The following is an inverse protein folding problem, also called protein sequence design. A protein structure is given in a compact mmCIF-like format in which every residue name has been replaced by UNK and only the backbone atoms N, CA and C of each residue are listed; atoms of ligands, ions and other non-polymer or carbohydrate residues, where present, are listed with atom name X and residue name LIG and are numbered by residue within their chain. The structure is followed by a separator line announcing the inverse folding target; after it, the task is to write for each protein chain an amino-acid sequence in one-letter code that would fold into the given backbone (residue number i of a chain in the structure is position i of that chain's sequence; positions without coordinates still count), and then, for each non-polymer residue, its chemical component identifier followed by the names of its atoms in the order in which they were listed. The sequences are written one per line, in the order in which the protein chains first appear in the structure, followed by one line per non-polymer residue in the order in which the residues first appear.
data_IF_600311259577
#
_entry.id   IF_600311259577
#
_cell.length_a   1.000
_cell.length_b   1.000
_cell.length_c   1.000
_cell.angle_alpha   90.00
_cell.angle_beta   90.00
_cell.angle_gamma   90.00
#
_symmetry.space_group_name_H-M   'P 1'
#
loop_
_entity.id
_entity.type
_entity.pdbx_description
1 polymer ?
#
# COMPACT_ATOMS: atom_id res chain seq x y z
N UNK A 1 4.60 -7.64 -21.49
CA UNK A 1 5.43 -6.54 -20.86
C UNK A 1 4.25 -5.66 -19.92
N UNK A 2 4.36 -5.39 -18.90
CA UNK A 2 3.56 -5.01 -18.18
C UNK A 2 3.29 -3.50 -18.86
N UNK A 3 2.00 -2.78 -18.81
CA UNK A 3 2.27 -1.45 -19.26
C UNK A 3 2.63 -0.57 -17.69
N UNK A 4 2.57 0.47 -17.64
CA UNK A 4 2.97 1.46 -16.89
C UNK A 4 1.86 1.59 -15.54
N UNK A 5 1.27 1.42 -16.17
CA UNK A 5 -0.65 1.36 -14.53
C UNK A 5 -0.40 0.35 -14.37
N UNK A 6 -0.38 -1.05 -15.34
CA UNK A 6 -0.16 -1.97 -14.47
C UNK A 6 1.17 -2.52 -13.32
N UNK A 7 2.54 -1.36 -13.82
CA UNK A 7 3.34 -1.63 -12.43
C UNK A 7 3.08 -0.58 -11.82
N UNK A 8 2.50 0.22 -11.57
CA UNK A 8 2.28 0.76 -10.55
C UNK A 8 1.12 0.31 -9.69
N UNK A 9 0.39 -0.35 -10.26
CA UNK A 9 -1.03 -1.10 -9.10
C UNK A 9 -0.01 -2.06 -8.87
N UNK A 10 0.99 -3.32 -9.51
CA UNK A 10 1.86 -3.90 -8.60
C UNK A 10 2.81 -3.68 -7.29
N UNK A 11 3.31 -2.32 -7.93
CA UNK A 11 4.09 -1.72 -6.67
C UNK A 11 2.98 -1.50 -5.44
N UNK A 12 2.00 -0.96 -5.96
CA UNK A 12 0.88 -0.13 -4.84
C UNK A 12 0.24 -1.61 -3.95
N UNK A 13 0.14 -2.66 -4.74
CA UNK A 13 -0.39 -3.74 -4.33
C UNK A 13 0.55 -4.49 -2.62
N UNK A 14 2.11 -4.25 -3.79
CA UNK A 14 3.19 -4.93 -2.83
C UNK A 14 3.21 -4.17 -1.56
N UNK A 15 3.25 -2.74 -1.87
CA UNK A 15 2.90 -1.71 -0.65
C UNK A 15 1.80 -2.67 0.74
N UNK A 16 0.70 -2.12 0.03
CA UNK A 16 -0.71 -1.94 0.93
C UNK A 16 -0.72 -3.55 1.30
N UNK A 17 -0.37 -4.52 0.58
CA UNK A 17 -0.77 -5.86 1.41
C UNK A 17 0.65 -6.78 2.11
N UNK A 18 1.43 -6.06 1.64
CA UNK A 18 3.06 -6.60 2.32
C UNK A 18 4.04 -5.86 2.94
N UNK A 19 3.90 -4.54 2.63
CA UNK A 19 4.76 -3.55 3.17
C UNK A 19 4.35 -3.12 4.48
N UNK A 20 3.44 -2.51 4.58
CA UNK A 20 2.38 -1.90 5.40
C UNK A 20 1.94 -3.34 6.53
N UNK A 21 1.73 -4.41 6.40
CA UNK A 21 1.46 -5.53 7.32
C UNK A 21 2.49 -6.10 8.07
N UNK A 22 3.68 -6.75 7.65
CA UNK A 22 4.94 -7.11 8.18
C UNK A 22 5.90 -6.29 8.24
N UNK A 23 6.86 -6.08 9.29
CA UNK A 23 7.75 -4.98 9.92
C UNK A 23 9.12 -6.12 9.05
N UNK A 24 8.46 -7.29 8.97
CA UNK A 24 10.14 -8.22 8.32
C UNK A 24 10.52 -7.50 6.60
N UNK A 25 9.30 -7.03 6.70
CA UNK A 25 9.51 -6.57 4.90
C UNK A 25 9.51 -5.28 5.01
N UNK A 26 9.33 -4.66 5.96
CA UNK A 26 9.77 -2.88 5.80
C UNK A 26 11.24 -2.78 6.41
N UNK A 27 11.89 -3.45 7.35
CA UNK A 27 13.05 -3.68 7.53
C UNK A 27 13.97 -3.80 6.15
N UNK A 28 13.67 -4.18 4.98
CA UNK A 28 14.35 -4.62 3.96
C UNK A 28 14.03 -3.25 2.89
N UNK A 29 13.26 -2.25 3.53
CA UNK A 29 13.08 -0.86 2.85
C UNK A 29 13.38 0.66 3.67
N UNK A 30 13.58 1.27 2.81
CA UNK A 30 13.60 2.67 3.73
C UNK A 30 12.90 3.12 4.34
N UNK A 31 12.42 3.02 5.28
CA UNK A 31 10.93 3.03 6.22
C UNK A 31 11.47 4.09 7.07
N UNK A 32 10.91 5.46 7.15
CA UNK A 32 10.74 6.49 7.37
C UNK A 32 9.47 7.22 7.69
N UNK A 33 9.39 7.82 9.05
CA UNK A 33 7.97 8.88 8.95
C UNK A 33 8.29 10.15 7.32
N UNK A 34 8.91 9.88 6.83
CA UNK A 34 8.76 10.77 5.33
C UNK A 34 8.16 9.78 4.26
N UNK A 35 8.73 8.65 4.41
CA UNK A 35 7.77 7.78 3.85
C UNK A 35 6.64 6.33 4.37
N UNK A 36 5.93 7.05 5.34
CA UNK A 36 4.94 6.52 5.80
C UNK A 36 3.86 6.18 4.98
N UNK A 37 2.56 5.16 4.94
CA UNK A 37 1.77 4.68 4.15
C UNK A 37 1.18 5.63 3.33
N UNK A 38 0.95 6.99 4.09
CA UNK A 38 -0.32 8.16 3.20
C UNK A 38 1.10 8.65 2.11
N UNK A 39 2.37 9.33 2.47
CA UNK A 39 3.29 9.91 1.43
C UNK A 39 3.79 9.16 0.45
N UNK A 40 3.40 7.51 0.71
CA UNK A 40 3.31 6.80 -0.39
C UNK A 40 2.47 6.33 -1.51
N UNK A 41 1.16 6.66 -0.60
CA UNK A 41 -0.06 6.26 -1.74
C UNK A 41 0.15 7.96 -2.26
N UNK A 42 0.79 8.84 -1.95
CA UNK A 42 -0.05 10.23 -2.41
C UNK A 42 1.51 10.11 -3.85
N UNK A 43 2.42 9.68 -3.53
CA UNK A 43 3.66 9.43 -4.93
C UNK A 43 3.05 8.45 -6.04
N UNK A 44 2.34 7.18 -5.26
CA UNK A 44 1.93 6.31 -7.00
C UNK A 44 1.01 7.08 -7.20
N UNK A 45 -0.32 8.22 -6.58
CA UNK A 45 -1.07 8.68 -7.07
C UNK A 45 -1.12 9.62 -8.12
N UNK A 46 0.12 10.22 -8.00
CA UNK A 46 0.57 11.46 -8.45
C UNK A 46 1.63 10.88 -9.92
N UNK A 47 2.09 9.52 -9.88
CA UNK A 47 2.72 8.79 -10.63
C UNK A 47 1.35 8.56 -11.75
N UNK A 48 0.24 7.76 -10.89
CA UNK A 48 -0.88 7.42 -11.95
C UNK A 48 -1.28 8.43 -13.02
N UNK A 49 -1.44 9.70 -12.13
CA UNK A 49 -2.40 10.74 -12.53
C UNK A 49 -1.20 11.63 -14.48
N UNK A 50 -0.03 11.18 -13.28
CA UNK A 50 0.98 12.21 -14.32
C UNK A 50 1.16 11.27 -15.80
N UNK A 51 1.33 9.87 -15.22
CA UNK A 51 1.48 8.47 -16.54
C UNK A 51 0.57 8.63 -17.74
N UNK A 52 -0.89 8.84 -16.76
CA UNK A 52 -2.44 9.28 -17.97
C UNK A 52 -2.12 10.15 -18.65
N UNK A 53 -1.62 11.43 -18.15
CA UNK A 53 -1.97 12.78 -18.78
C UNK A 53 -0.25 12.98 -19.62
N UNK A 54 0.61 12.16 -19.52
CA UNK A 54 1.74 12.43 -20.47
C UNK A 54 1.42 11.23 -21.71
N UNK A 55 1.16 9.85 -21.20
CA UNK A 55 1.44 8.94 -22.27
C UNK A 55 -0.49 8.66 -22.93
N UNK A 56 -1.53 9.04 -22.31
CA UNK A 56 -2.04 8.51 -23.06
C UNK A 56 -3.38 9.73 -23.44
N UNK A 57 -3.44 10.69 -22.57
CA UNK A 57 -4.10 12.21 -22.89
C UNK A 57 -3.35 12.98 -23.42
N UNK A 58 -2.47 12.96 -23.81
CA UNK A 58 -1.92 13.80 -24.57
C UNK A 58 -1.73 13.34 -25.98
N UNK A 59 -2.57 14.96 -26.91
CA UNK A 59 -2.61 14.45 -28.23
C UNK A 59 -1.27 16.20 -28.94
N UNK A 60 -1.08 15.59 -29.37
CA UNK A 60 0.25 16.25 -30.34
C UNK A 60 -0.22 17.11 -31.43
N UNK A 61 -1.27 16.81 -31.59
CA UNK A 61 -2.15 17.70 -32.75
C UNK A 61 -2.50 19.29 -32.35
N UNK A 62 -3.14 19.24 -30.75
CA UNK A 62 -3.60 20.29 -30.34
C UNK A 62 -2.21 21.10 -29.40
N UNK A 63 -1.64 21.03 -29.50
CA UNK A 63 -0.33 21.41 -28.63
C UNK A 63 -0.05 22.87 -28.64
N UNK A 64 -0.70 23.15 -27.48
CA UNK A 64 0.14 24.95 -27.33
C UNK A 64 1.62 25.19 -26.55
N UNK A 65 2.03 26.11 -26.47
CA UNK A 65 2.98 26.44 -25.27
C UNK A 65 2.94 25.81 -24.03
N UNK A 66 1.49 26.29 -23.79
CA UNK A 66 1.28 25.42 -22.43
C UNK A 66 1.03 24.00 -22.16
N UNK A 67 0.79 23.45 -23.10
CA UNK A 67 0.57 22.19 -23.22
C UNK A 67 1.61 21.48 -23.08
N UNK A 68 2.82 22.34 -23.68
CA UNK A 68 3.81 21.60 -24.28
C UNK A 68 4.90 21.62 -22.56
N UNK A 69 4.54 22.75 -22.05
CA UNK A 69 5.47 23.32 -20.68
C UNK A 69 5.03 22.61 -19.81
N UNK A 70 3.07 22.39 -19.47
CA UNK A 70 2.70 21.14 -18.75
C UNK A 70 3.51 19.89 -19.19
N UNK A 71 3.29 19.03 -20.25
CA UNK A 71 3.48 17.97 -20.61
C UNK A 71 5.32 17.76 -19.72
N UNK A 72 6.48 18.52 -20.43
CA UNK A 72 7.83 18.83 -19.98
C UNK A 72 7.99 18.98 -18.47
N UNK A 73 6.97 19.70 -18.01
CA UNK A 73 7.40 19.73 -16.42
C UNK A 73 6.46 18.39 -15.45
N UNK A 74 5.63 17.79 -16.13
CA UNK A 74 5.32 16.75 -15.74
C UNK A 74 6.11 15.23 -15.97
N UNK A 75 6.21 15.47 -16.80
CA UNK A 75 7.89 14.17 -17.18
C UNK A 75 9.07 14.60 -15.94
N UNK A 76 9.15 15.55 -15.90
CA UNK A 76 10.03 16.04 -14.83
C UNK A 76 9.86 15.71 -13.82
N UNK A 77 8.57 15.57 -13.15
CA UNK A 77 8.17 15.76 -11.85
C UNK A 77 8.27 13.85 -11.76
N UNK A 78 7.89 13.29 -12.81
CA UNK A 78 7.93 12.06 -12.72
C UNK A 78 9.03 11.37 -12.73
N UNK A 79 10.27 12.10 -13.15
CA UNK A 79 11.78 11.54 -12.58
C UNK A 79 11.93 11.70 -11.08
N UNK A 80 11.72 12.81 -10.48
CA UNK A 80 11.83 13.17 -9.06
C UNK A 80 11.14 12.02 -8.10
N UNK A 81 10.10 12.09 -8.59
CA UNK A 81 8.78 10.90 -8.18
C UNK A 81 9.33 9.25 -7.97
N UNK A 82 9.86 9.13 -9.13
CA UNK A 82 10.71 7.77 -9.13
C UNK A 82 11.90 7.79 -8.71
N UNK A 83 13.14 8.31 -8.49
CA UNK A 83 14.07 8.63 -7.49
C UNK A 83 13.96 8.75 -6.07
N UNK A 84 12.52 9.02 -5.58
CA UNK A 84 12.33 9.10 -4.15
C UNK A 84 11.46 7.53 -3.87
N UNK A 85 10.54 7.15 -5.06
CA UNK A 85 10.65 5.22 -5.06
C UNK A 85 11.20 4.61 -4.82
N UNK A 86 12.52 4.96 -5.93
CA UNK A 86 13.50 4.14 -5.60
C UNK A 86 14.36 4.57 -4.58
N UNK A 87 14.59 5.24 -3.72
CA UNK A 87 14.97 5.32 -2.43
C UNK A 87 14.42 4.81 -1.73
N UNK A 88 13.20 4.64 -1.64
CA UNK A 88 11.82 3.79 -0.91
C UNK A 88 12.67 2.34 -0.75
N UNK A 89 12.73 1.88 -1.59
CA UNK A 89 13.37 -0.05 -2.41
C UNK A 89 14.79 -0.05 -2.10
N UNK A 90 15.52 1.71 -1.55
CA UNK A 90 17.32 0.71 -1.32
C UNK A 90 17.67 0.89 -2.53
N UNK A 91 16.99 1.27 -3.70
CA UNK A 91 17.87 1.46 -5.13
C UNK A 91 18.82 2.43 -5.22
N UNK A 92 19.66 3.25 -6.11
CA UNK A 92 20.53 3.73 -5.79
C UNK A 92 19.55 5.04 -7.17
N UNK A 93 20.05 6.05 -7.07
CA UNK A 93 19.13 7.11 -7.96
C UNK A 93 19.37 6.86 -9.68
N UNK A 94 18.25 6.85 -10.57
CA UNK A 94 18.19 6.68 -11.97
C UNK A 94 19.39 7.42 -12.23
N UNK A 95 19.97 6.73 -13.02
CA UNK A 95 20.86 7.65 -13.82
C UNK A 95 20.50 8.20 -15.16
N UNK A 96 20.32 9.25 -14.79
CA UNK A 96 19.80 10.78 -15.42
C UNK A 96 20.97 11.02 -16.94
N UNK A 97 21.97 10.53 -16.82
CA UNK A 97 23.03 11.08 -17.78
C UNK A 97 22.80 11.18 -19.43
N UNK A 98 22.71 12.37 -20.01
CA UNK A 98 22.01 12.35 -21.63
C UNK A 98 20.74 12.53 -21.39
N UNK A 99 19.96 12.29 -20.49
CA UNK A 99 18.77 12.59 -20.22
C UNK A 99 18.53 14.47 -20.67
N UNK A 100 17.69 14.51 -22.01
CA UNK A 100 17.65 15.99 -22.74
C UNK A 100 16.71 16.82 -21.78
N UNK A 101 15.73 16.12 -21.21
CA UNK A 101 14.44 16.68 -20.54
C UNK A 101 15.34 17.29 -19.46
N UNK A 102 15.66 17.16 -18.80
CA UNK A 102 16.12 18.36 -17.43
C UNK A 102 16.93 19.16 -17.72
N UNK A 103 17.88 19.33 -18.88
CA UNK A 103 18.24 20.28 -19.29
C UNK A 103 16.96 21.42 -19.69
N UNK A 104 16.37 20.68 -21.10
CA UNK A 104 14.81 21.18 -21.46
C UNK A 104 13.98 22.13 -20.61
N UNK A 105 13.89 21.35 -19.62
CA UNK A 105 13.06 21.82 -18.61
C UNK A 105 13.72 23.04 -17.72
N UNK A 106 15.10 23.33 -17.19
CA UNK A 106 15.48 23.65 -16.71
C UNK A 106 15.88 24.99 -17.68
N UNK A 107 16.22 25.23 -18.80
CA UNK A 107 16.64 26.44 -19.82
C UNK A 107 14.78 26.27 -20.25
N UNK A 108 14.23 25.95 -20.27
CA UNK A 108 12.56 26.58 -21.27
C UNK A 108 11.86 27.18 -20.17
N UNK A 109 11.58 26.35 -18.84
CA UNK A 109 10.78 27.04 -17.82
C UNK A 109 10.86 26.87 -16.13
N UNK A 110 12.42 26.88 -15.88
CA UNK A 110 12.94 27.00 -14.75
C UNK A 110 13.79 27.90 -14.63
N UNK A 111 14.67 28.26 -15.45
CA UNK A 111 15.67 29.67 -15.33
C UNK A 111 15.54 30.19 -17.16
N UNK A 112 14.87 30.44 -17.61
CA UNK A 112 14.98 31.33 -18.66
C UNK A 112 15.49 31.98 -19.07
N UNK A 113 16.05 32.85 -18.01
CA UNK A 113 16.74 34.11 -17.88
C UNK A 113 17.54 33.10 -16.51
N UNK A 114 18.85 32.87 -16.55
CA UNK A 114 19.55 32.95 -15.56
C UNK A 114 20.80 33.36 -15.40
N UNK A 115 21.25 33.71 -14.24
CA UNK A 115 22.31 34.61 -13.62
C UNK A 115 23.74 33.64 -12.87
N UNK A 116 25.07 33.86 -13.18
CA UNK A 116 25.82 33.64 -12.10
C UNK A 116 25.66 33.93 -10.88
N UNK A 117 26.81 33.21 -10.23
CA UNK A 117 26.69 32.92 -8.50
C UNK A 117 26.73 34.83 -8.27
N UNK A 118 27.86 35.67 -8.82
CA UNK A 118 27.96 36.95 -9.21
C UNK A 118 26.98 37.82 -9.34
N UNK A 119 25.66 37.53 -9.57
CA UNK A 119 24.51 38.25 -10.28
C UNK A 119 24.76 38.83 -12.04
N UNK A 120 25.52 38.32 -12.42
CA UNK A 120 26.33 38.53 -14.20
C UNK A 120 24.88 37.71 -15.05
N UNK A 121 24.40 37.69 -16.18
CA UNK A 121 23.70 37.64 -17.13
C UNK A 121 24.15 36.00 -17.52
N UNK A 122 24.41 34.94 -17.30
CA UNK A 122 24.76 33.82 -17.82
C UNK A 122 24.58 33.05 -19.51
N UNK A 123 22.86 32.78 -19.58
CA UNK A 123 22.13 32.66 -20.68
C UNK A 123 20.33 33.16 -20.60
N UNK A 124 20.03 33.16 -21.63
CA UNK A 124 18.79 33.68 -21.99
C UNK A 124 18.51 32.72 -22.83
N UNK A 125 16.89 32.20 -22.84
CA UNK A 125 16.41 30.92 -23.74
C UNK A 125 15.50 31.73 -24.28
N UNK A 126 15.18 31.31 -25.52
CA UNK A 126 13.49 32.38 -25.83
C UNK A 126 13.41 31.24 -27.28
N UNK A 127 11.81 30.63 -27.08
CA UNK A 127 10.87 29.94 -27.83
C UNK A 127 11.10 30.64 -29.13
N UNK A 128 11.45 29.97 -29.96
CA UNK A 128 11.40 29.68 -31.65
C UNK A 128 9.85 29.86 -31.94
N UNK A 129 9.32 30.63 -32.63
CA UNK A 129 7.95 31.03 -32.76
C UNK A 129 6.63 30.25 -33.08
N UNK A 130 7.02 29.30 -33.71
CA UNK A 130 6.30 28.46 -34.58
C UNK A 130 6.17 27.11 -33.88
N UNK A 131 5.36 26.63 -33.07
CA UNK A 131 4.58 25.64 -32.14
C UNK A 131 4.10 24.93 -33.47
N UNK A 132 4.53 23.53 -34.06
CA UNK A 132 3.62 23.15 -34.84
C UNK A 132 2.91 21.22 -34.56
N UNK A 133 3.80 21.73 -33.18
CA UNK A 133 2.78 20.68 -31.99
C UNK A 133 3.92 18.96 -32.23
N UNK A 134 4.96 19.22 -33.07
CA UNK A 134 5.68 18.47 -33.37
C UNK A 134 7.10 18.31 -33.36
N UNK A 135 7.69 19.03 -33.00
CA UNK A 135 9.32 19.92 -32.91
C UNK A 135 8.72 21.06 -31.35
N UNK A 136 10.30 21.19 -30.30
CA UNK A 136 10.61 21.79 -29.17
C UNK A 136 11.45 22.58 -30.01
N UNK A 137 11.08 23.67 -30.10
CA UNK A 137 12.21 24.80 -31.25
C UNK A 137 12.67 25.67 -30.02
N UNK A 138 14.08 26.08 -29.97
CA UNK A 138 14.48 27.44 -28.93
C UNK A 138 15.52 27.69 -29.83
N UNK A 139 16.28 28.77 -28.94
CA UNK A 139 17.23 29.50 -29.27
C UNK A 139 18.05 30.04 -28.24
N UNK A 140 18.97 29.57 -27.63
CA UNK A 140 19.78 29.78 -26.61
C UNK A 140 21.10 31.30 -26.43
N UNK A 141 21.15 31.88 -25.91
CA UNK A 141 21.88 33.07 -25.75
C UNK A 141 23.07 32.98 -25.07
N UNK A 142 24.25 32.92 -24.88
CA UNK A 142 24.96 32.27 -23.63
C UNK A 142 26.11 33.24 -23.48
N UNK A 143 26.31 33.73 -22.49
CA UNK A 143 27.61 34.57 -22.28
C UNK A 143 29.16 33.96 -22.70
N UNK A 144 29.35 32.94 -22.59
CA UNK A 144 30.22 31.97 -23.37
C UNK A 144 30.62 32.26 -24.71
N UNK A 145 29.12 32.70 -25.80
CA UNK A 145 29.24 32.70 -27.16
C UNK A 145 28.88 34.24 -27.25
N UNK A 146 29.33 35.12 -26.44
CA UNK A 146 29.13 36.49 -26.74
C UNK A 146 27.45 37.03 -26.56
N UNK A 147 26.47 36.42 -26.55
CA UNK A 147 24.64 36.49 -26.39
C UNK A 147 24.59 36.67 -27.79
N UNK A 148 24.95 35.97 -28.94
CA UNK A 148 25.53 35.43 -30.18
C UNK A 148 24.11 33.89 -30.42
N UNK A 149 23.54 34.14 -31.09
CA UNK A 149 22.30 33.12 -31.02
C UNK A 149 23.24 31.68 -31.60
N UNK A 150 22.87 30.71 -30.62
CA UNK A 150 22.97 29.40 -31.05
C UNK A 150 22.53 28.84 -31.31
N UNK A 151 23.03 28.11 -32.14
CA UNK A 151 21.84 26.94 -33.44
C UNK A 151 20.20 26.51 -32.84
N UNK A 152 19.51 26.93 -33.65
CA UNK A 152 17.81 26.43 -32.95
C UNK A 152 18.53 24.87 -32.59
N UNK A 153 18.26 24.81 -31.26
CA UNK A 153 18.23 23.42 -30.38
C UNK A 153 16.67 23.10 -30.76
N UNK A 154 16.39 22.23 -31.91
CA UNK A 154 15.55 21.23 -32.24
C UNK A 154 14.99 20.19 -31.68
N UNK A 155 14.16 19.72 -31.12
CA UNK A 155 13.79 18.21 -30.46
C UNK A 155 12.61 17.63 -30.75
N UNK A 156 12.97 16.12 -31.51
CA UNK A 156 11.61 16.21 -31.82
C UNK A 156 10.50 15.51 -30.27
N UNK A 157 9.61 16.23 -30.23
CA UNK A 157 8.37 15.93 -28.97
C UNK A 157 8.21 14.45 -28.69
N UNK A 158 7.78 13.70 -30.24
CA UNK A 158 7.63 12.35 -30.23
C UNK A 158 8.94 11.40 -29.80
N UNK A 159 9.87 11.68 -29.88
CA UNK A 159 11.37 11.47 -29.29
C UNK A 159 11.62 11.55 -28.01
N UNK A 160 11.03 12.47 -27.76
CA UNK A 160 11.21 13.05 -25.92
C UNK A 160 10.32 11.79 -25.09
N UNK A 161 9.06 12.06 -25.32
CA UNK A 161 7.84 11.02 -25.16
C UNK A 161 8.22 9.33 -25.29
N UNK A 162 8.92 8.83 -26.08
CA UNK A 162 9.44 7.77 -26.32
C UNK A 162 10.28 7.51 -25.25
N UNK A 163 11.86 8.11 -25.73
CA UNK A 163 12.45 7.90 -24.25
C UNK A 163 12.18 8.38 -23.27
N UNK A 164 10.99 8.95 -23.10
CA UNK A 164 10.99 9.10 -21.54
C UNK A 164 9.93 7.86 -20.80
N UNK A 165 9.18 7.52 -21.72
CA UNK A 165 8.59 6.45 -21.37
C UNK A 165 9.06 5.44 -21.50
N UNK A 166 10.64 4.69 -21.68
CA UNK A 166 11.33 3.80 -21.79
C UNK A 166 12.24 4.24 -20.71
N UNK A 167 12.60 5.31 -20.52
CA UNK A 167 13.36 5.39 -18.79
C UNK A 167 12.24 5.32 -17.85
N UNK A 168 10.77 5.56 -17.60
CA UNK A 168 9.94 5.31 -16.94
C UNK A 168 9.39 4.33 -16.71
N UNK A 169 9.51 2.92 -17.69
CA UNK A 169 9.88 1.54 -17.42
C UNK A 169 10.63 0.94 -17.13
N UNK A 170 11.93 1.62 -17.46
CA UNK A 170 13.35 0.90 -17.10
C UNK A 170 13.36 1.07 -15.29
N UNK A 171 12.59 2.30 -15.21
CA UNK A 171 12.86 2.63 -13.53
C UNK A 171 11.84 1.46 -12.67
N UNK A 172 10.70 1.89 -13.05
CA UNK A 172 9.59 0.46 -12.71
C UNK A 172 10.07 -0.64 -12.98
N UNK A 173 10.50 -1.37 -13.71
CA UNK A 173 11.38 -2.90 -13.78
C UNK A 173 12.59 -2.95 -13.20
N UNK A 174 12.86 -1.94 -12.41
CA UNK A 174 14.12 -2.18 -11.83
C UNK A 174 13.34 -1.99 -9.66
N UNK A 175 12.07 -1.31 -9.63
CA UNK A 175 11.49 -1.59 -8.32
C UNK A 175 10.84 -2.83 -8.38
N UNK A 176 10.72 -3.28 -9.38
CA UNK A 176 9.50 -4.92 -9.39
C UNK A 176 10.47 -5.83 -9.58
N UNK A 177 11.69 -5.37 -10.04
CA UNK A 177 12.77 -6.45 -9.50
C UNK A 177 13.48 -7.00 -8.25
N UNK A 178 13.36 -5.56 -7.53
CA UNK A 178 13.56 -5.44 -5.90
C UNK A 178 12.30 -5.88 -5.26
N UNK A 179 10.85 -5.26 -5.72
CA UNK A 179 9.89 -6.21 -4.84
C UNK A 179 10.10 -7.46 -4.95
N UNK A 180 10.51 -8.44 -6.14
CA UNK A 180 10.02 -9.73 -6.16
C UNK A 180 11.26 -10.35 -5.53
N UNK A 181 12.34 -9.98 -5.60
CA UNK A 181 13.30 -10.45 -4.73
C UNK A 181 13.07 -10.51 -2.85
N UNK A 182 12.65 -9.46 -2.49
CA UNK A 182 11.85 -9.58 -1.46
C UNK A 182 10.82 -10.20 -0.75
N UNK A 183 9.77 -10.32 -1.82
CA UNK A 183 8.85 -10.88 -2.20
C UNK A 183 9.26 -13.19 -1.81
N UNK A 184 10.44 -13.26 -2.89
CA UNK A 184 11.17 -14.40 -3.09
C UNK A 184 11.73 -14.99 -1.16
N UNK A 185 12.18 -13.90 -0.66
CA UNK A 185 12.95 -14.16 0.20
C UNK A 185 12.04 -13.99 1.57
N UNK A 186 10.67 -13.92 1.45
CA UNK A 186 9.66 -13.47 2.45
C UNK A 186 9.30 -15.02 2.59
N UNK A 187 8.81 -15.65 1.31
CA UNK A 187 7.96 -16.59 0.70
C UNK A 187 8.66 -17.96 1.50
N UNK A 188 10.38 -17.46 1.34
CA UNK A 188 10.80 -18.75 1.97
C UNK A 188 10.94 -18.99 3.37
N UNK A 189 10.72 -17.84 3.88
CA UNK A 189 10.83 -17.81 5.67
C UNK A 189 9.63 -18.03 6.19
N UNK A 190 8.74 -17.70 5.38
CA UNK A 190 7.15 -18.18 6.27
C UNK A 190 6.62 -19.36 5.87
N UNK A 191 7.13 -20.15 4.74
CA UNK A 191 7.10 -21.25 4.32
C UNK A 191 7.35 -22.27 5.69
N UNK A 192 8.47 -21.92 5.92
CA UNK A 192 9.06 -22.54 7.32
C UNK A 192 7.75 -22.90 8.42
N UNK A 193 6.46 -22.18 8.30
CA UNK A 193 5.83 -21.94 9.21
C UNK A 193 4.79 -23.17 9.22
N UNK A 194 4.60 -23.81 7.46
CA UNK A 194 4.19 -24.47 7.36
C UNK A 194 4.49 -26.20 7.51
N UNK A 195 5.47 -26.64 7.34
CA UNK A 195 6.68 -27.21 7.95
C UNK A 195 6.16 -27.72 9.51
N UNK A 196 5.51 -27.21 10.72
CA UNK A 196 5.24 -27.30 11.55
C UNK A 196 4.10 -28.44 11.60
N UNK A 197 4.10 -29.35 12.83
CA UNK A 197 3.00 -30.02 12.68
C UNK A 197 1.90 -29.07 13.26
N UNK A 198 0.68 -29.57 12.80
CA UNK A 198 -0.78 -29.69 12.31
C UNK A 198 -1.80 -29.85 14.01
N UNK A 199 -0.68 -29.57 15.18
CA UNK A 199 -1.25 -29.65 16.42
C UNK A 199 -0.84 -29.21 17.40
N UNK A 200 -1.22 -28.92 18.70
CA UNK A 200 -1.05 -27.70 20.20
C UNK A 200 0.90 -28.09 20.46
N UNK A 201 1.25 -28.86 20.07
CA UNK A 201 2.42 -29.64 20.98
C UNK A 201 3.28 -28.31 20.48
N UNK A 202 3.59 -28.05 19.18
CA UNK A 202 4.58 -26.80 18.44
C UNK A 202 3.94 -25.56 18.84
N UNK A 203 3.05 -25.25 19.65
CA UNK A 203 2.63 -24.19 19.70
C UNK A 203 3.66 -23.02 20.10
N UNK A 204 4.38 -23.26 20.87
CA UNK A 204 5.53 -22.36 21.50
C UNK A 204 6.37 -21.83 19.99
N UNK A 205 6.78 -22.93 19.33
CA UNK A 205 7.48 -22.50 18.05
C UNK A 205 6.27 -21.68 16.82
N UNK A 206 4.99 -22.22 16.49
CA UNK A 206 4.26 -21.27 16.33
C UNK A 206 4.51 -19.77 16.80
N UNK A 207 3.94 -19.50 17.93
CA UNK A 207 3.92 -18.09 18.67
C UNK A 207 5.11 -17.52 18.19
N UNK A 208 6.30 -18.36 18.28
CA UNK A 208 7.39 -17.41 17.92
C UNK A 208 7.95 -17.17 16.76
N UNK A 209 7.34 -17.95 15.90
CA UNK A 209 7.49 -17.46 14.48
C UNK A 209 6.74 -16.64 13.73
N UNK A 210 5.45 -16.77 14.22
CA UNK A 210 4.49 -15.76 13.61
C UNK A 210 4.74 -14.34 14.53
N UNK A 211 5.19 -14.28 15.83
CA UNK A 211 5.81 -12.67 16.11
C UNK A 211 7.09 -12.37 15.42
N UNK A 212 8.19 -13.45 14.93
CA UNK A 212 9.07 -12.85 14.33
C UNK A 212 8.64 -12.66 12.97
N UNK A 213 8.10 -13.11 12.32
CA UNK A 213 7.54 -13.16 10.70
C UNK A 213 6.39 -12.85 10.18
N UNK A 214 5.14 -12.89 10.46
CA UNK A 214 4.10 -13.02 10.27
C UNK A 214 2.67 -12.22 11.18
N UNK A 215 3.66 -11.00 11.41
CA UNK A 215 3.07 -10.53 12.77
C UNK A 215 1.42 -9.81 12.71
N UNK A 216 1.09 -9.53 11.40
CA UNK A 216 -0.24 -8.86 11.26
C UNK A 216 -1.09 -9.75 11.48
N UNK A 217 -1.34 -10.91 11.66
CA UNK A 217 -1.92 -12.29 12.40
C UNK A 217 -2.77 -11.80 13.68
N UNK A 218 -2.21 -11.30 14.50
CA UNK A 218 -2.05 -10.78 15.80
C UNK A 218 -3.31 -9.24 15.80
N UNK A 219 -3.42 -8.74 14.77
CA UNK A 219 -4.41 -7.91 14.96
C UNK A 219 -5.81 -8.06 14.55
N UNK A 220 -6.02 -9.58 13.95
CA UNK A 220 -7.16 -9.52 13.65
C UNK A 220 -8.40 -9.92 14.92
N UNK A 221 -7.39 -10.34 15.89
CA UNK A 221 -8.66 -11.37 16.80
C UNK A 221 -7.89 -10.38 18.57
N UNK A 222 -8.57 -10.14 18.92
CA UNK A 222 -8.46 -9.88 20.40
C UNK A 222 -7.35 -11.36 21.29
N UNK A 223 -7.94 -12.17 20.95
CA UNK A 223 -7.98 -13.31 21.59
C UNK A 223 -6.44 -13.78 21.08
N UNK A 224 -5.89 -13.36 19.73
CA UNK A 224 -4.65 -14.18 19.70
C UNK A 224 -3.13 -12.94 19.68
N UNK A 225 -3.77 -11.83 21.13
CA UNK A 225 -2.64 -11.39 21.70
C UNK A 225 -1.57 -12.48 22.40
N UNK A 226 -0.54 -11.84 21.72
CA UNK A 226 1.00 -12.85 22.18
C UNK A 226 0.95 -13.47 23.76
N UNK A 227 0.87 -12.44 24.74
CA UNK A 227 0.29 -12.65 26.08
C UNK A 227 -0.82 -13.51 26.75
N UNK A 228 -1.26 -13.11 25.64
CA UNK A 228 -2.91 -13.55 26.52
C UNK A 228 -2.71 -15.75 25.67
N UNK A 229 -2.34 -15.54 24.41
CA UNK A 229 -2.32 -16.76 23.71
C UNK A 229 -0.83 -17.54 24.73
N UNK A 230 -0.38 -17.24 25.26
CA UNK A 230 0.71 -17.47 26.02
C UNK A 230 0.07 -18.43 26.91
N UNK A 231 -1.04 -17.70 27.93
CA UNK A 231 -1.93 -18.07 29.04
C UNK A 231 -2.43 -18.98 28.65
N UNK A 232 -3.43 -18.81 27.49
CA UNK A 232 -4.73 -20.34 27.06
C UNK A 232 -3.87 -21.20 26.80
N UNK A 233 -2.54 -21.30 26.58
CA UNK A 233 -1.21 -22.59 26.21
C UNK A 233 -0.91 -23.50 27.64
N UNK A 234 -1.07 -22.39 28.50
CA UNK A 234 -0.06 -23.02 29.82
C UNK A 234 -2.00 -23.49 30.52
N UNK A 235 -3.13 -23.27 30.42
CA UNK A 235 -4.59 -23.78 30.80
C UNK A 235 -4.62 -24.36 29.70
N UNK A 236 -4.26 -24.87 28.77
CA UNK A 236 -5.05 -25.77 27.69
C UNK A 236 -6.01 -27.29 28.22
N UNK A 237 -5.51 -27.80 28.94
CA UNK A 237 -6.20 -28.72 30.36
C UNK A 237 -7.02 -28.55 31.16
N UNK A 238 -7.64 -27.15 31.37
CA UNK A 238 -8.55 -26.58 32.73
C UNK A 238 -9.67 -26.59 31.29
N UNK A 239 -9.71 -26.24 30.08
CA UNK A 239 -11.25 -25.65 29.54
C UNK A 239 -11.07 -26.17 28.14
N UNK A 240 -11.80 -26.63 27.61
CA UNK A 240 -11.94 -26.75 26.13
C UNK A 240 -12.01 -25.30 25.16
N UNK A 241 -12.72 -24.01 25.44
CA UNK A 241 -12.25 -22.70 25.22
C UNK A 241 -10.80 -22.57 24.81
N UNK A 242 -9.90 -22.74 25.75
CA UNK A 242 -8.38 -22.26 25.60
C UNK A 242 -7.77 -23.49 24.68
N UNK A 243 -7.89 -24.73 24.72
CA UNK A 243 -7.56 -25.62 23.35
C UNK A 243 -8.17 -25.03 21.86
N UNK A 244 -9.78 -24.67 22.11
CA UNK A 244 -10.41 -24.28 20.86
C UNK A 244 -9.27 -23.01 20.31
N UNK A 245 -9.21 -21.96 21.18
CA UNK A 245 -8.34 -20.74 20.82
C UNK A 245 -7.19 -21.22 19.95
N UNK A 246 -5.97 -21.93 20.62
CA UNK A 246 -5.19 -22.02 20.42
C UNK A 246 -5.10 -23.28 18.89
N UNK A 247 -6.34 -24.15 18.81
CA UNK A 247 -6.41 -24.85 17.26
C UNK A 247 -6.78 -23.45 16.40
N UNK A 248 -7.81 -22.97 16.75
CA UNK A 248 -7.89 -21.80 15.69
C UNK A 248 -6.57 -20.65 15.48
N UNK A 249 -6.14 -20.66 16.53
CA UNK A 249 -5.12 -19.74 15.98
C UNK A 249 -3.54 -20.30 14.96
N UNK A 250 -3.45 -21.36 15.08
CA UNK A 250 -3.00 -22.64 14.54
C UNK A 250 -3.37 -22.39 13.14
N UNK A 251 -4.87 -22.85 12.65
CA UNK A 251 -5.41 -22.87 11.46
C UNK A 251 -5.18 -21.84 10.74
N UNK A 252 -5.28 -20.70 11.82
CA UNK A 252 -5.91 -19.16 11.10
C UNK A 252 -4.42 -19.30 10.23
N UNK A 253 -2.73 -19.33 11.05
CA UNK A 253 -2.04 -19.08 10.05
C UNK A 253 -1.29 -19.55 9.37
N UNK A 254 -1.71 -21.65 9.43
CA UNK A 254 -1.41 -22.06 8.26
C UNK A 254 -2.13 -21.75 6.86
N UNK A 255 -3.43 -21.47 7.17
CA UNK A 255 -4.05 -21.06 6.18
C UNK A 255 -3.48 -19.69 5.40
N UNK A 256 -3.50 -18.43 6.29
CA UNK A 256 -3.26 -16.96 5.93
C UNK A 256 -1.62 -16.96 5.30
N UNK A 257 -0.68 -17.64 5.65
CA UNK A 257 1.10 -18.03 5.35
C UNK A 257 0.71 -18.97 3.98
N UNK A 258 -0.23 -19.97 3.95
CA UNK A 258 -0.66 -20.82 2.85
C UNK A 258 -1.00 -19.62 1.62
N UNK A 259 -2.10 -18.98 1.85
CA UNK A 259 -2.45 -18.46 0.95
C UNK A 259 -1.92 -17.26 0.23
N UNK A 260 -0.84 -16.40 1.43
CA UNK A 260 0.33 -15.78 1.20
C UNK A 260 1.64 -16.30 0.77
N UNK A 261 2.02 -17.44 0.79
CA UNK A 261 2.92 -18.20 -0.08
C UNK A 261 2.47 -18.18 -1.52
N UNK A 262 1.10 -18.89 -1.66
CA UNK A 262 0.64 -18.69 -3.18
C UNK A 262 0.21 -17.59 -3.98
N UNK A 263 0.10 -16.31 -3.26
CA UNK A 263 -0.03 -14.88 -3.84
C UNK A 263 1.32 -14.42 -4.36
N UNK A 264 2.16 -14.72 -3.34
CA UNK A 264 3.72 -14.72 -4.00
C UNK A 264 4.40 -15.35 -5.00
N UNK A 265 3.74 -16.87 -5.38
CA UNK A 265 4.34 -17.24 -6.31
C UNK A 265 3.50 -17.24 -7.60
N UNK A 266 2.50 -16.57 -7.66
CA UNK A 266 1.77 -15.85 -8.73
C UNK A 266 2.85 -14.86 -9.59
N UNK A 267 3.60 -14.18 -8.43
CA UNK A 267 4.46 -13.21 -9.21
C UNK A 267 4.00 -11.24 -9.03
N UNK A 268 4.19 -10.74 -9.80
CA UNK A 268 3.47 -9.61 -10.30
C UNK A 268 3.32 -9.43 -11.33
N UNK A 269 3.32 -10.70 -11.69
CA UNK A 269 3.16 -10.67 -13.75
C UNK A 269 1.70 -11.00 -14.01
N UNK A 270 0.89 -11.48 -13.10
CA UNK A 270 -0.74 -11.69 -13.74
C UNK A 270 -1.07 -10.36 -13.52
N UNK A 271 -2.49 -9.64 -14.04
CA UNK A 271 -3.31 -8.41 -13.85
C UNK A 271 -3.74 -8.99 -12.34
N UNK A 272 -3.19 -7.42 -11.47
CA UNK A 272 -3.39 -7.89 -10.14
C UNK A 272 -4.99 -7.21 -10.38
N UNK A 273 -5.61 -8.60 -9.22
CA UNK A 273 -6.63 -8.10 -9.17
C UNK A 273 -6.82 -6.49 -8.86
N UNK A 274 -7.89 -6.28 -9.18
CA UNK A 274 -8.21 -4.90 -8.93
C UNK A 274 -7.97 -4.18 -8.02
N UNK A 275 -6.59 -3.32 -7.50
CA UNK A 275 -6.89 -2.89 -6.15
C UNK A 275 -7.86 -2.00 -6.23
N UNK A 276 -9.20 -1.72 -5.85
CA UNK A 276 -10.27 -1.53 -5.73
C UNK A 276 -10.24 0.18 -5.55
N UNK A 277 -10.15 0.95 -6.61
CA UNK A 277 -10.19 2.31 -6.48
C UNK A 277 -11.73 2.59 -5.29
N UNK A 278 -10.75 2.90 -3.63
CA UNK A 278 -11.98 4.02 -3.16
C UNK A 278 -11.56 5.16 -4.07
N UNK A 279 -12.65 5.10 -5.24
CA UNK A 279 -13.25 6.70 -5.67
C UNK A 279 -13.46 7.21 -4.11
N UNK A 280 -12.57 8.20 -3.54
CA UNK A 280 -12.83 8.86 -2.60
C UNK A 280 -13.80 10.42 -3.36
N UNK A 281 -14.73 9.21 -3.44
CA UNK A 281 -16.43 10.45 -3.12
C UNK A 281 -16.68 11.11 -1.83
N UNK A 282 -15.50 12.37 -1.96
CA UNK A 282 -15.37 12.97 -0.02
C UNK A 282 -16.93 13.27 -0.24
N UNK A 283 -18.12 12.71 -0.11
CA UNK A 283 -18.84 13.43 0.68
C UNK A 283 -18.66 14.11 1.61
N UNK A 284 -18.85 15.40 1.46
CA UNK A 284 -18.99 16.22 2.92
C UNK A 284 -20.40 16.04 3.97
N UNK A 285 -20.51 15.02 4.82
CA UNK A 285 -21.75 15.32 5.50
C UNK A 285 -21.59 16.51 6.35
N UNK A 286 -22.51 16.80 5.94
CA UNK A 286 -23.40 18.01 6.47
C UNK A 286 -24.24 17.34 8.10
N UNK A 287 -23.71 17.45 9.07
CA UNK A 287 -24.16 17.19 10.24
C UNK A 287 -25.97 17.72 10.26
N UNK A 288 -27.45 17.24 10.23
CA UNK A 288 -27.85 17.83 10.83
C UNK A 288 -29.23 16.47 11.17
N UNK A 289 -29.16 15.88 12.25
CA UNK A 289 -31.05 15.85 13.21
C UNK A 289 -31.48 15.08 12.35
N UNK A 290 -31.94 13.95 12.60
CA UNK A 290 -33.19 13.25 12.73
C UNK A 290 -32.81 11.07 12.91
N UNK A 291 -32.41 11.05 14.09
CA UNK A 291 -33.09 9.60 13.98
C UNK A 291 -33.63 9.12 15.31
N UNK A 292 -34.87 10.01 15.02
CA UNK A 292 -36.01 8.92 16.07
C UNK A 292 -35.99 7.46 16.33
N UNK A 293 -35.71 6.87 17.85
CA UNK A 293 -35.63 5.51 18.21
C UNK A 293 -37.23 4.29 17.31
N UNK A 294 -36.76 3.59 16.65
CA UNK A 294 -37.48 2.55 16.64
C UNK A 294 -37.25 1.20 16.66
N UNK A 295 -37.53 0.12 17.52
CA UNK A 295 -37.41 -0.51 17.42
C UNK A 295 -36.24 -1.37 16.61
N UNK A 296 -34.90 -1.49 17.27
CA UNK A 296 -34.02 -2.40 16.25
C UNK A 296 -33.96 -3.84 16.55
N UNK A 297 -34.54 -4.68 16.13
CA UNK A 297 -34.35 -6.25 15.69
C UNK A 297 -32.40 -6.56 15.11
N UNK A 298 -32.20 -6.49 16.11
CA UNK A 298 -30.11 -6.76 16.16
C UNK A 298 -30.08 -8.36 14.87
N UNK A 299 -29.19 -8.06 14.45
CA UNK A 299 -28.81 -9.32 13.98
C UNK A 299 -27.84 -9.88 14.53
N UNK A 300 -27.75 -11.14 14.83
CA UNK A 300 -26.42 -11.69 15.68
C UNK A 300 -25.15 -11.05 15.23
N UNK A 301 -25.04 -10.97 14.16
CA UNK A 301 -23.76 -10.32 13.27
C UNK A 301 -23.76 -8.53 14.25
N UNK A 302 -24.61 -7.94 14.18
CA UNK A 302 -24.61 -6.98 14.45
C UNK A 302 -24.10 -7.02 16.31
N UNK A 303 -24.85 -7.70 17.08
CA UNK A 303 -24.49 -8.12 18.22
C UNK A 303 -23.36 -8.34 18.52
N UNK A 304 -22.44 -9.65 18.02
CA UNK A 304 -21.30 -9.94 17.97
C UNK A 304 -20.25 -8.90 17.61
N UNK A 305 -20.54 -8.02 16.98
CA UNK A 305 -19.59 -6.86 16.51
C UNK A 305 -19.67 -5.47 17.55
N UNK A 306 -20.69 -6.03 18.94
CA UNK A 306 -20.63 -4.90 19.33
C UNK A 306 -19.73 -5.60 20.83
N UNK A 307 -20.32 -6.97 21.09
CA UNK A 307 -19.67 -7.48 22.59
C UNK A 307 -18.01 -7.43 22.15
N UNK A 308 -17.69 -7.77 20.52
CA UNK A 308 -16.04 -7.69 20.36
C UNK A 308 -15.29 -6.62 21.16
N UNK A 309 -16.44 -5.45 20.79
CA UNK A 309 -15.47 -4.10 21.24
C UNK A 309 -16.00 -3.66 23.05
N UNK A 310 -17.01 -4.44 23.29
CA UNK A 310 -17.59 -3.95 24.42
C UNK A 310 -18.01 -3.13 24.65
N UNK A 311 -19.15 -2.63 23.85
CA UNK A 311 -19.61 -1.83 23.53
C UNK A 311 -20.96 -1.83 24.59
N UNK A 312 -21.30 -0.73 25.37
CA UNK A 312 -22.64 -0.66 26.45
C UNK A 312 -23.70 -1.22 25.93
N UNK A 313 -24.10 -0.81 24.62
CA UNK A 313 -25.04 -0.99 23.94
C UNK A 313 -25.58 -2.18 24.14
N UNK A 314 -24.52 -3.10 23.98
CA UNK A 314 -25.18 -5.06 23.74
C UNK A 314 -24.12 -5.40 25.14
N UNK A 315 -25.12 -5.99 25.64
CA UNK A 315 -24.42 -6.98 26.63
C UNK A 315 -24.82 -8.84 26.32
N UNK A 316 -23.54 -9.65 26.59
CA UNK A 316 -24.00 -11.07 26.36
C UNK A 316 -24.85 -11.72 26.43
N UNK A 317 -26.03 -11.52 27.60
CA UNK A 317 -27.45 -12.17 27.08
C UNK A 317 -28.29 -11.67 26.08
N UNK A 318 -28.10 -10.53 25.72
CA UNK A 318 -28.48 -10.37 24.15
C UNK A 318 -28.32 -11.54 23.59
N UNK A 319 -27.52 -12.56 22.99
CA UNK A 319 -27.82 -13.60 22.07
C UNK A 319 -28.38 -15.05 22.72
N UNK A 320 -28.79 -14.73 24.31
CA UNK A 320 -29.86 -15.82 24.45
C UNK A 320 -30.66 -16.54 23.56
N UNK A 321 -31.71 -15.53 23.23
CA UNK A 321 -32.74 -15.75 22.15
C UNK A 321 -32.33 -16.35 20.90
N UNK A 322 -31.11 -16.32 20.35
CA UNK A 322 -29.93 -16.92 19.26
C UNK A 322 -29.55 -18.47 19.60
N UNK A 323 -29.26 -18.44 20.58
CA UNK A 323 -28.86 -19.72 20.82
C UNK A 323 -29.20 -21.27 21.29
N UNK A 324 -30.40 -20.91 20.92
CA UNK A 324 -31.75 -22.69 21.00
C UNK A 324 -31.42 -23.11 21.83
N UNK A 325 -31.52 -22.76 23.18
CA UNK A 325 -31.25 -23.92 24.64
C UNK A 325 -29.86 -24.51 24.25
N UNK A 326 -28.73 -24.56 23.55
CA UNK A 326 -27.50 -25.10 23.40
C UNK A 326 -26.74 -24.52 24.98
N UNK A 327 -26.63 -25.58 26.11
CA UNK A 327 -26.60 -25.68 27.23
C UNK A 327 -24.80 -24.76 27.33
N UNK A 328 -23.98 -25.53 25.86
CA UNK A 328 -22.63 -24.98 26.13
C UNK A 328 -22.60 -23.66 25.80
N UNK A 329 -23.72 -23.29 24.86
CA UNK A 329 -23.24 -21.57 24.02
C UNK A 329 -23.87 -20.88 25.33
N UNK A 330 -24.67 -21.04 25.64
CA UNK A 330 -25.53 -20.58 27.09
C UNK A 330 -24.58 -20.36 28.27
N UNK A 331 -23.89 -21.15 28.65
CA UNK A 331 -22.09 -21.45 29.26
C UNK A 331 -21.43 -20.46 28.85
N UNK A 332 -20.88 -20.50 27.90
CA UNK A 332 -19.86 -19.73 27.23
C UNK A 332 -20.89 -17.72 27.39
N UNK A 333 -21.96 -17.46 27.26
CA UNK A 333 -22.60 -16.42 27.24
C UNK A 333 -22.50 -15.70 28.87
N UNK A 334 -22.97 -17.01 29.63
CA UNK A 334 -22.83 -16.33 31.49
C UNK A 334 -21.27 -16.10 31.63
N UNK A 335 -20.39 -17.30 31.38
CA UNK A 335 -18.72 -17.11 31.90
C UNK A 335 -18.10 -15.46 31.16
N UNK A 336 -18.63 -14.75 30.11
CA UNK A 336 -18.44 -13.51 29.34
C UNK A 336 -18.64 -12.65 30.33
N UNK A 337 -19.97 -12.82 30.85
CA UNK A 337 -21.00 -11.24 31.52
C UNK A 337 -19.89 -11.69 33.13
N UNK A 338 -19.89 -13.04 33.73
CA UNK A 338 -18.86 -12.99 34.76
C UNK A 338 -17.60 -12.75 34.98
N UNK A 339 -17.05 -12.70 33.49
CA UNK A 339 -15.81 -11.87 33.03
C UNK A 339 -15.59 -11.07 32.51
N UNK A 340 -16.69 -10.27 32.18
CA UNK A 340 -16.61 -8.80 31.54
C UNK A 340 -14.83 -8.03 31.24
N UNK A 341 -14.23 -8.07 32.69
CA UNK A 341 -13.67 -7.31 33.10
C UNK A 341 -11.85 -7.70 32.46
N UNK A 342 -12.13 -8.98 31.91
CA UNK A 342 -10.66 -10.06 31.90
C UNK A 342 -10.65 -10.12 30.46
N UNK A 343 -9.74 -9.86 29.72
CA UNK A 343 -9.32 -9.93 28.48
C UNK A 343 -9.41 -11.23 27.90
N UNK A 344 -8.21 -12.37 29.02
CA UNK A 344 -8.65 -13.80 28.81
C UNK A 344 -9.85 -14.87 28.78
N UNK A 345 -10.62 -14.62 29.84
CA UNK A 345 -11.20 -14.90 30.00
C UNK A 345 -12.87 -14.80 29.25
N UNK A 346 -13.06 -13.33 29.01
CA UNK A 346 -13.89 -12.92 27.74
C UNK A 346 -13.51 -13.39 26.11
N UNK A 347 -12.57 -12.94 25.95
CA UNK A 347 -12.29 -13.69 24.95
C UNK A 347 -11.88 -14.70 24.04
N UNK A 348 -11.54 -15.63 25.55
CA UNK A 348 -12.07 -17.26 24.96
C UNK A 348 -13.05 -17.55 24.83
N UNK A 349 -13.81 -17.27 25.58
CA UNK A 349 -15.45 -17.50 25.38
C UNK A 349 -16.10 -17.23 24.52
N UNK A 350 -15.47 -16.02 23.86
CA UNK A 350 -16.25 -15.30 22.98
C UNK A 350 -16.19 -15.54 21.83
N UNK A 351 -14.60 -16.07 21.51
CA UNK A 351 -14.22 -16.65 20.02
C UNK A 351 -15.12 -18.51 20.06
N UNK A 352 -14.88 -18.85 21.44
CA UNK A 352 -15.38 -20.12 21.43
C UNK A 352 -17.04 -20.32 21.43
N UNK A 353 -18.04 -19.24 21.95
CA UNK A 353 -19.00 -19.01 21.36
C UNK A 353 -19.30 -18.77 20.05
N UNK A 354 -18.92 -17.79 19.68
CA UNK A 354 -19.11 -17.78 17.92
C UNK A 354 -18.47 -18.94 17.25
N UNK A 355 -17.51 -20.16 17.54
CA UNK A 355 -18.08 -21.74 16.85
C UNK A 355 -19.19 -22.19 17.00
N UNK A 356 -19.56 -22.04 18.19
CA UNK A 356 -20.36 -23.05 18.78
C UNK A 356 -22.39 -22.43 18.07
N UNK A 357 -22.59 -21.11 17.85
CA UNK A 357 -23.11 -21.02 17.46
C UNK A 357 -23.27 -20.53 15.32
N UNK A 358 -22.13 -21.06 14.95
CA UNK A 358 -21.54 -21.22 13.89
C UNK A 358 -21.24 -20.15 12.86
N UNK A 359 -20.46 -18.77 13.38
CA UNK A 359 -20.57 -17.41 13.24
C UNK A 359 -18.69 -17.58 13.58
N UNK A 360 -17.47 -17.39 12.09
CA UNK A 360 -16.50 -17.45 12.28
C UNK A 360 -16.02 -16.08 11.16
#
# INVERSE_FOLDING_TARGET
MLSISEKINAISHFWIYYACYYQTIRKKLNWSEKNNPTFFGDRIEYLKLSSELVFEKYNPKTVNLLSLTGAIQMMYVQQDLLDELRMIFRLPQANKTGYVLRQMRNELIGHPISWDEKGNLKSTVLWNGGFNGESIDYVKYASENNFEPEEETKYSLAQILIEHEKFVNKQFDEIIRKINSIRKKYQSQIAGILKLQDDTTEFPKYLRLTQQLFEGVFEQSHAFRPDILQEYYTKIHEQNRYKYVIEQFISTIRNQVSETVEDMEKGLTEKTRHVPSQDFKVKLISNAKNLTSKNKNHTVDYILSKLVERKPVCLPSDLLPYVNEDSLAIAEIQHMEKYYQSDLEYYSAFEHLCFLIGHQ
#
